data_IF_847537489907
#
_entry.id   IF_847537489907
#
_cell.length_a   1.000
_cell.length_b   1.000
_cell.length_c   1.000
_cell.angle_alpha   90.00
_cell.angle_beta   90.00
_cell.angle_gamma   90.00
#
_symmetry.space_group_name_H-M   'P 1'
#
loop_
_entity.id
_entity.type
_entity.pdbx_description
1 polymer ?
#
# COMPACT_ATOMS: atom_id res chain seq x y z
N UNK A 1 25.59 -47.98 -63.33
CA UNK A 1 26.73 -47.69 -62.60
C UNK A 1 26.47 -47.16 -61.61
N UNK A 2 25.83 -47.85 -60.08
CA UNK A 2 25.33 -47.69 -58.65
C UNK A 2 24.62 -45.96 -58.20
N UNK A 3 23.81 -45.77 -58.25
CA UNK A 3 23.22 -46.07 -56.84
C UNK A 3 23.51 -46.17 -55.86
N UNK A 4 22.60 -46.13 -54.61
CA UNK A 4 22.52 -45.75 -53.35
C UNK A 4 22.93 -44.57 -52.80
N UNK A 5 22.92 -43.78 -51.70
CA UNK A 5 21.21 -44.06 -50.54
C UNK A 5 20.72 -42.20 -50.63
N UNK A 6 19.48 -42.01 -50.96
CA UNK A 6 18.31 -42.20 -50.30
C UNK A 6 18.08 -41.74 -48.71
N UNK A 7 17.75 -41.14 -47.83
CA UNK A 7 17.28 -40.73 -47.09
C UNK A 7 18.18 -40.53 -45.84
N UNK A 8 17.45 -38.56 -45.72
CA UNK A 8 16.75 -38.55 -44.37
C UNK A 8 16.90 -36.73 -43.98
N UNK A 9 15.36 -36.67 -44.14
CA UNK A 9 14.25 -35.82 -43.07
C UNK A 9 14.96 -34.19 -43.67
N UNK A 10 13.67 -33.52 -44.23
CA UNK A 10 12.54 -33.10 -43.58
C UNK A 10 12.99 -32.01 -42.87
N UNK A 11 12.62 -30.90 -43.37
CA UNK A 11 11.70 -29.38 -42.42
C UNK A 11 12.33 -28.88 -41.08
N UNK A 12 13.29 -28.23 -40.93
CA UNK A 12 12.87 -27.31 -39.60
C UNK A 12 13.06 -25.96 -39.69
N UNK A 13 11.65 -25.41 -40.28
CA UNK A 13 12.13 -23.81 -40.45
C UNK A 13 12.20 -23.73 -38.98
N UNK A 14 12.57 -23.59 -38.17
CA UNK A 14 12.82 -23.26 -36.24
C UNK A 14 13.15 -21.97 -36.69
N UNK A 15 11.84 -21.23 -36.45
CA UNK A 15 11.52 -19.89 -35.68
C UNK A 15 11.92 -19.82 -34.63
N UNK A 16 13.37 -19.12 -34.35
CA UNK A 16 13.94 -19.36 -32.85
C UNK A 16 12.55 -18.46 -31.88
N UNK A 17 12.10 -18.55 -31.79
CA UNK A 17 11.16 -18.29 -30.42
C UNK A 17 12.18 -17.15 -29.83
N UNK A 18 11.08 -15.87 -29.47
CA UNK A 18 11.53 -14.93 -28.87
C UNK A 18 11.23 -15.81 -27.14
N UNK A 19 12.44 -15.61 -26.56
CA UNK A 19 12.85 -15.20 -24.71
C UNK A 19 13.91 -14.48 -24.71
N UNK A 20 14.12 -13.30 -25.24
CA UNK A 20 14.56 -12.22 -24.31
C UNK A 20 13.57 -12.41 -23.17
N UNK A 21 13.22 -13.08 -22.14
CA UNK A 21 12.69 -12.70 -20.98
C UNK A 21 13.11 -10.92 -20.66
N UNK A 22 11.82 -10.39 -20.64
CA UNK A 22 11.32 -8.81 -20.38
C UNK A 22 12.53 -8.98 -18.92
N UNK A 23 13.30 -8.19 -18.63
CA UNK A 23 13.68 -8.85 -17.39
C UNK A 23 12.32 -8.24 -16.38
N UNK A 24 12.07 -8.94 -15.05
CA UNK A 24 11.31 -8.72 -13.82
C UNK A 24 12.34 -7.47 -13.40
N UNK A 25 12.17 -6.13 -14.49
CA UNK A 25 12.52 -4.94 -13.49
C UNK A 25 12.10 -4.75 -12.00
N UNK A 26 12.43 -5.42 -11.35
CA UNK A 26 12.31 -5.29 -10.02
C UNK A 26 12.12 -3.53 -10.22
N UNK A 27 10.85 -3.31 -10.20
CA UNK A 27 10.40 -1.94 -9.73
C UNK A 27 10.94 -2.05 -8.27
N UNK A 28 12.08 -0.90 -8.06
CA UNK A 28 12.60 -0.56 -6.86
C UNK A 28 11.44 0.56 -6.60
N UNK A 29 10.49 0.08 -6.36
CA UNK A 29 9.56 0.92 -5.50
C UNK A 29 9.84 2.54 -4.91
N UNK A 30 9.64 3.46 -5.29
CA UNK A 30 10.29 4.19 -4.38
C UNK A 30 9.51 3.40 -3.14
N UNK A 31 10.40 3.25 -1.79
CA UNK A 31 9.85 3.35 -0.71
C UNK A 31 10.16 4.23 0.47
N UNK A 32 8.98 4.80 1.57
CA UNK A 32 8.96 5.48 2.16
C UNK A 32 9.61 4.60 3.69
N UNK A 33 9.74 5.38 4.59
CA UNK A 33 10.42 4.65 5.70
C UNK A 33 9.77 5.67 6.77
N UNK A 34 8.86 5.30 7.87
CA UNK A 34 8.46 6.23 9.09
C UNK A 34 9.47 6.47 10.14
N UNK A 35 9.40 6.31 11.44
CA UNK A 35 10.39 6.82 12.54
C UNK A 35 10.62 5.53 13.20
N UNK A 36 9.89 4.40 12.91
CA UNK A 36 10.39 3.31 13.53
C UNK A 36 10.93 1.83 12.79
N UNK A 37 11.29 2.72 11.36
CA UNK A 37 12.27 2.12 10.50
C UNK A 37 11.13 1.00 9.54
N UNK A 38 9.35 1.24 9.80
CA UNK A 38 9.05 0.04 8.73
C UNK A 38 9.22 0.75 7.31
N UNK A 39 9.35 0.17 6.81
CA UNK A 39 9.40 0.29 5.13
C UNK A 39 8.27 0.06 4.20
N UNK A 40 7.43 1.15 3.79
CA UNK A 40 6.45 0.84 2.94
C UNK A 40 7.04 1.12 1.63
N UNK A 41 6.00 0.74 0.80
CA UNK A 41 5.97 1.27 -0.81
C UNK A 41 5.60 2.14 -1.04
N UNK A 42 5.52 3.15 -2.39
CA UNK A 42 4.73 3.93 -2.35
C UNK A 42 3.93 3.66 -4.11
N UNK A 43 2.81 3.46 -4.28
CA UNK A 43 1.93 3.48 -5.20
C UNK A 43 1.60 5.35 -5.29
N UNK A 44 2.23 5.19 -6.81
CA UNK A 44 1.15 6.34 -7.47
C UNK A 44 0.35 6.29 -8.03
N UNK A 45 -0.91 7.04 -7.70
CA UNK A 45 -1.91 7.27 -8.28
C UNK A 45 -2.45 8.54 -8.60
N UNK A 46 -2.82 8.98 -10.30
CA UNK A 46 -3.37 10.31 -10.66
C UNK A 46 -1.70 11.07 -10.41
N UNK A 47 -2.07 11.93 -9.83
CA UNK A 47 -0.96 12.84 -9.50
C UNK A 47 -0.51 12.79 -7.72
N UNK A 48 -1.37 11.72 -6.80
CA UNK A 48 -1.33 11.66 -5.84
C UNK A 48 -0.40 10.48 -5.56
N UNK A 49 0.50 10.46 -4.10
CA UNK A 49 1.09 9.38 -4.01
C UNK A 49 0.21 8.77 -2.28
N UNK A 50 0.53 7.28 -2.37
CA UNK A 50 -0.45 7.22 -1.68
C UNK A 50 1.06 5.67 -0.86
N UNK A 51 0.59 5.80 0.33
CA UNK A 51 1.53 4.37 1.02
C UNK A 51 0.74 2.99 0.14
N UNK A 52 1.42 1.60 -0.02
CA UNK A 52 1.09 0.72 -0.48
C UNK A 52 0.29 -0.61 0.40
N UNK A 53 1.04 -0.21 1.85
CA UNK A 53 0.42 -0.83 2.62
C UNK A 53 0.13 -0.07 4.20
N UNK A 54 -1.03 -0.48 4.89
CA UNK A 54 -1.37 0.53 6.20
C UNK A 54 -0.16 0.71 6.72
N UNK A 55 -0.80 2.04 7.70
CA UNK A 55 0.28 2.49 8.41
C UNK A 55 0.63 1.64 9.74
N UNK A 56 1.83 1.19 10.07
CA UNK A 56 1.93 0.48 11.64
C UNK A 56 2.97 1.09 12.28
N UNK A 57 3.20 2.39 12.51
CA UNK A 57 4.12 3.17 13.80
C UNK A 57 3.88 3.42 14.54
N UNK A 58 4.32 2.86 15.89
CA UNK A 58 3.98 3.51 17.47
C UNK A 58 4.76 4.50 17.97
N UNK A 59 4.81 5.21 17.19
CA UNK A 59 5.16 6.83 17.33
C UNK A 59 5.34 7.70 16.14
N UNK A 60 5.27 8.91 17.41
CA UNK A 60 4.89 10.07 16.40
C UNK A 60 6.42 10.43 15.86
N UNK A 61 6.50 11.49 15.09
CA UNK A 61 7.24 12.24 14.04
C UNK A 61 8.89 12.58 14.57
N UNK A 62 8.31 12.83 16.44
CA UNK A 62 9.02 13.50 17.28
C UNK A 62 9.58 12.59 18.02
N UNK A 63 8.93 10.98 17.61
CA UNK A 63 9.65 9.97 18.66
C UNK A 63 8.60 9.77 20.23
N UNK A 64 7.59 11.20 19.68
CA UNK A 64 6.60 10.30 21.31
C UNK A 64 6.00 9.55 21.39
N UNK A 65 5.95 8.40 21.68
CA UNK A 65 5.00 7.20 21.26
C UNK A 65 3.30 7.27 22.02
N UNK A 66 2.80 6.63 20.75
CA UNK A 66 1.40 6.72 20.70
C UNK A 66 0.79 4.97 21.79
N UNK A 67 0.52 5.29 22.72
CA UNK A 67 -0.34 4.29 23.33
C UNK A 67 -1.06 3.31 23.04
N UNK A 68 -0.60 1.86 23.24
CA UNK A 68 -1.56 0.83 22.82
C UNK A 68 -2.53 0.62 23.47
N UNK A 69 -3.61 0.54 23.22
CA UNK A 69 -4.86 0.41 24.23
C UNK A 69 -5.86 -0.64 23.71
N UNK A 70 -5.92 -1.81 24.30
CA UNK A 70 -6.80 -3.02 23.62
C UNK A 70 -7.88 -3.50 24.49
N UNK A 71 -8.31 -2.61 25.79
CA UNK A 71 -9.50 -3.01 26.34
C UNK A 71 -10.75 -2.01 25.68
N UNK A 72 -11.51 -2.97 25.16
CA UNK A 72 -12.68 -2.11 24.38
C UNK A 72 -13.37 -1.05 24.95
N UNK A 73 -13.91 -1.67 26.13
CA UNK A 73 -14.33 -0.60 27.48
C UNK A 73 -13.48 0.95 27.09
N UNK A 74 -12.40 0.67 27.49
CA UNK A 74 -11.34 1.83 27.25
C UNK A 74 -11.39 2.50 26.04
N UNK A 75 -11.17 1.52 25.05
CA UNK A 75 -10.68 2.53 23.71
C UNK A 75 -12.35 3.29 23.47
N UNK A 76 -13.20 2.81 23.75
CA UNK A 76 -14.51 3.85 23.61
C UNK A 76 -14.33 5.11 24.43
N UNK A 77 -14.11 4.89 25.53
CA UNK A 77 -14.00 6.39 26.40
C UNK A 77 -12.39 7.16 26.04
N UNK A 78 -11.63 6.60 25.72
CA UNK A 78 -10.40 7.09 25.16
C UNK A 78 -9.92 8.63 24.59
N UNK A 79 -9.92 9.52 25.21
CA UNK A 79 -9.82 10.68 24.73
C UNK A 79 -8.43 10.84 24.31
N UNK A 80 -7.53 10.36 24.08
CA UNK A 80 -6.31 10.44 23.69
C UNK A 80 -5.79 9.67 23.05
N UNK A 81 -4.90 9.94 22.37
CA UNK A 81 -4.04 9.31 21.20
C UNK A 81 -4.37 7.65 21.70
N UNK A 82 -4.32 6.90 20.87
CA UNK A 82 -4.05 5.51 20.90
C UNK A 82 -4.07 4.89 19.53
N UNK A 83 -3.36 3.60 19.58
CA UNK A 83 -3.26 2.80 18.34
C UNK A 83 -3.54 1.42 19.38
N UNK A 84 -4.52 0.32 18.65
CA UNK A 84 -4.25 -0.82 18.49
C UNK A 84 -3.68 -2.19 17.50
N UNK A 85 -3.35 -2.71 17.92
CA UNK A 85 -2.97 -4.16 16.70
C UNK A 85 -4.34 -4.89 16.70
N UNK A 86 -4.69 -5.17 14.92
CA UNK A 86 -5.55 -6.58 14.74
C UNK A 86 -5.98 -7.39 15.36
N UNK A 87 -7.31 -7.62 16.06
CA UNK A 87 -7.05 -8.66 17.19
C UNK A 87 -6.64 -8.57 18.40
N UNK A 88 -5.89 -7.24 18.83
CA UNK A 88 -4.43 -7.41 19.80
C UNK A 88 -3.56 -7.91 19.95
N UNK A 89 -3.42 -8.34 18.56
CA UNK A 89 -2.06 -9.55 18.46
C UNK A 89 -1.01 -8.87 17.45
N UNK A 90 0.49 -8.69 18.18
CA UNK A 90 0.98 -8.18 17.31
C UNK A 90 1.76 -9.07 15.75
N UNK A 91 1.52 -10.03 16.28
CA UNK A 91 1.90 -10.92 14.45
C UNK A 91 1.12 -10.33 13.56
N UNK A 92 -0.10 -9.68 13.63
CA UNK A 92 -0.70 -8.85 12.75
C UNK A 92 0.01 -7.75 12.23
N UNK A 93 0.82 -7.39 12.98
CA UNK A 93 1.59 -5.92 12.17
C UNK A 93 1.64 -5.92 11.23
N UNK A 94 2.59 -6.86 10.35
CA UNK A 94 2.93 -6.72 9.09
C UNK A 94 1.82 -6.87 7.86
N UNK A 95 0.64 -7.19 8.17
CA UNK A 95 -0.46 -7.92 7.46
C UNK A 95 -1.83 -6.77 7.36
N UNK A 96 -1.92 -6.22 8.73
CA UNK A 96 -3.23 -5.23 8.63
C UNK A 96 -2.97 -3.75 9.18
N UNK A 97 -1.19 -3.41 9.17
CA UNK A 97 -1.20 -2.28 10.23
C UNK A 97 -1.18 -1.95 11.86
N UNK A 98 -1.37 -1.38 11.99
CA UNK A 98 -2.09 -0.58 13.14
C UNK A 98 -3.26 0.38 13.26
N UNK A 99 -4.43 -0.12 13.73
CA UNK A 99 -5.65 0.67 14.23
C UNK A 99 -5.54 2.05 14.79
N UNK A 100 -5.56 3.44 14.65
CA UNK A 100 -5.43 4.58 15.46
C UNK A 100 -6.85 5.17 15.44
N UNK A 101 -6.86 5.57 16.59
CA UNK A 101 -8.16 6.60 17.05
C UNK A 101 -8.20 7.78 16.15
N UNK A 102 -9.08 8.66 16.36
CA UNK A 102 -9.34 10.30 15.78
C UNK A 102 -7.71 11.13 16.15
N UNK A 103 -7.93 11.28 17.72
CA UNK A 103 -7.06 11.47 18.23
C UNK A 103 -5.33 11.55 17.87
N UNK A 104 -4.99 10.38 17.51
CA UNK A 104 -3.96 10.21 17.18
C UNK A 104 -3.96 10.54 15.78
N UNK A 105 -4.66 10.03 14.44
CA UNK A 105 -4.73 10.93 13.20
C UNK A 105 -4.90 12.15 13.24
N UNK A 106 -5.13 12.91 13.98
CA UNK A 106 -5.29 14.28 13.89
C UNK A 106 -4.22 15.24 14.86
N UNK A 107 -3.00 13.83 15.36
CA UNK A 107 -2.00 14.75 16.60
C UNK A 107 -1.31 15.54 15.28
N UNK A 108 -0.26 16.95 16.28
CA UNK A 108 0.82 16.84 15.65
C UNK A 108 1.68 17.32 16.63
N UNK A 109 3.22 16.70 16.43
CA UNK A 109 3.53 16.12 15.31
C UNK A 109 2.88 14.53 15.09
N UNK A 110 2.91 14.29 13.59
CA UNK A 110 1.91 13.44 13.00
C UNK A 110 2.58 12.17 12.99
N UNK A 111 1.69 11.10 12.52
CA UNK A 111 1.46 9.59 12.61
C UNK A 111 2.71 9.42 11.28
N UNK A 112 2.48 10.20 9.82
CA UNK A 112 3.02 9.38 8.74
C UNK A 112 4.46 10.02 8.61
N UNK A 113 5.46 8.70 7.94
CA UNK A 113 6.62 9.18 7.55
C UNK A 113 6.59 11.00 7.31
N UNK A 114 7.83 11.57 7.55
CA UNK A 114 8.61 13.09 7.62
C UNK A 114 8.07 12.93 5.79
N UNK A 115 7.03 14.17 5.79
CA UNK A 115 6.88 14.97 4.22
C UNK A 115 5.50 14.06 3.66
N UNK A 116 5.07 13.63 4.82
CA UNK A 116 4.03 12.59 4.26
C UNK A 116 2.58 13.11 5.43
N UNK A 117 1.28 12.74 5.13
CA UNK A 117 -0.08 12.96 6.02
C UNK A 117 -1.26 12.48 6.24
N UNK A 118 -1.70 12.24 6.60
CA UNK A 118 -2.91 11.45 6.62
C UNK A 118 -3.95 12.06 5.93
N UNK A 119 -4.51 11.27 5.16
CA UNK A 119 -5.36 11.94 3.61
C UNK A 119 -6.87 12.58 4.39
N UNK A 120 -6.59 13.84 3.87
CA UNK A 120 -8.10 14.26 3.91
C UNK A 120 -9.28 13.91 3.23
N UNK A 121 -10.46 14.26 3.56
CA UNK A 121 -11.74 14.05 2.91
C UNK A 121 -11.21 14.65 0.93
N UNK A 122 -10.73 15.47 1.01
CA UNK A 122 -10.55 15.65 0.05
C UNK A 122 -9.34 15.52 -0.99
N UNK A 123 -8.42 14.47 -0.69
CA UNK A 123 -7.50 13.56 -1.20
C UNK A 123 -8.14 12.25 -1.76
N UNK A 124 -9.05 11.89 -0.92
CA UNK A 124 -9.97 10.48 -1.35
C UNK A 124 -10.97 10.84 -2.60
N UNK A 125 -11.20 12.05 -2.59
CA UNK A 125 -11.84 12.79 -3.56
C UNK A 125 -11.04 12.90 -5.16
N UNK A 126 -10.08 13.33 -5.08
CA UNK A 126 -9.12 13.60 -5.96
C UNK A 126 -9.06 11.77 -6.44
N UNK A 127 -8.27 11.10 -5.52
CA UNK A 127 -8.74 9.58 -5.88
C UNK A 127 -9.71 9.01 -6.61
N UNK A 128 -10.60 8.92 -6.16
CA UNK A 128 -12.12 8.82 -6.86
C UNK A 128 -12.10 9.17 -8.26
N UNK A 129 -12.14 10.58 -7.97
CA UNK A 129 -12.24 10.93 -9.41
C UNK A 129 -11.57 10.54 -10.19
N UNK A 130 -10.10 10.04 -10.12
CA UNK A 130 -9.11 9.68 -11.11
C UNK A 130 -9.52 8.37 -11.47
N UNK A 131 -10.27 7.46 -10.51
CA UNK A 131 -10.71 6.12 -10.66
C UNK A 131 -11.93 5.87 -11.39
N UNK A 132 -12.64 7.16 -12.21
CA UNK A 132 -13.49 7.41 -12.42
C UNK A 132 -15.07 7.15 -12.14
N UNK A 133 -15.00 7.65 -11.09
CA UNK A 133 -16.75 8.16 -10.06
C UNK A 133 -16.91 9.64 -10.74
N UNK A 134 -18.10 9.44 -10.36
CA UNK A 134 -18.76 10.93 -10.98
C UNK A 134 -18.84 11.87 -9.73
N UNK A 135 -18.95 13.48 -10.33
CA UNK A 135 -19.01 14.03 -9.20
C UNK A 135 -19.92 14.41 -8.14
N UNK A 136 -21.13 13.07 -8.52
CA UNK A 136 -22.56 13.65 -7.51
C UNK A 136 -22.05 12.05 -6.74
N UNK A 137 -21.37 10.93 -7.36
CA UNK A 137 -20.88 10.04 -6.36
C UNK A 137 -20.12 10.41 -5.29
N UNK A 138 -18.91 11.33 -5.83
CA UNK A 138 -18.04 12.03 -5.03
C UNK A 138 -18.45 12.69 -3.84
N UNK A 139 -19.53 13.58 -3.88
CA UNK A 139 -20.06 14.39 -2.79
C UNK A 139 -21.15 13.62 -2.08
N UNK A 140 -21.83 12.55 -2.64
CA UNK A 140 -22.60 11.54 -1.93
C UNK A 140 -22.40 11.59 -0.37
N UNK A 141 -23.44 11.78 0.66
CA UNK A 141 -23.18 11.46 2.31
C UNK A 141 -23.16 10.75 2.11
N UNK A 142 -24.14 9.14 1.42
CA UNK A 142 -23.82 8.05 1.89
C UNK A 142 -22.02 7.19 1.34
N UNK A 143 -22.67 6.06 1.77
CA UNK A 143 -20.87 5.31 2.17
C UNK A 143 -20.50 5.52 0.64
N UNK A 144 -19.48 5.96 0.36
CA UNK A 144 -18.02 6.28 -0.51
C UNK A 144 -17.31 4.57 -0.64
N UNK A 145 -18.04 4.35 -2.17
CA UNK A 145 -17.35 2.98 -3.03
C UNK A 145 -18.89 1.90 -2.47
N UNK A 146 -18.69 1.03 -3.29
CA UNK A 146 -19.95 -0.29 -3.62
C UNK A 146 -19.13 -1.54 -3.25
#
# INVERSE_FOLDING_TARGET
MTSSKYLSQIFYIGVLMISASCAMQKMGGRTVTDIDGNRYTVVTIGEQKWLGEDLKTTRYNDGTPVPNVTDITEWRHYESPAYAWYNNDITNKDTFGAMYNWWAAGSRPGLCPKGWRVASDDDWKKLEEFLGMTPEQIEGTAMRGT
#
